data_IF_475861741873
#
_entry.id   IF_475861741873
#
_cell.length_a   1.000
_cell.length_b   1.000
_cell.length_c   1.000
_cell.angle_alpha   90.00
_cell.angle_beta   90.00
_cell.angle_gamma   90.00
#
_symmetry.space_group_name_H-M   'P 1'
#
loop_
_entity.id
_entity.type
_entity.pdbx_description
1 polymer ?
#
# COMPACT_ATOMS: atom_id res chain seq x y z
N UNK A 1 -8.29 -12.29 3.02
CA UNK A 1 -7.75 -12.34 1.45
C UNK A 1 -8.50 -13.30 0.55
N UNK A 2 -9.67 -13.06 0.41
CA UNK A 2 -10.13 -14.12 -0.35
C UNK A 2 -10.18 -14.09 -1.87
N UNK A 3 -10.43 -12.30 -2.23
CA UNK A 3 -10.67 -11.79 -3.69
C UNK A 3 -9.67 -11.41 -4.09
N UNK A 4 -8.71 -10.78 -3.25
CA UNK A 4 -7.39 -10.09 -3.56
C UNK A 4 -6.95 -11.10 -5.13
N UNK A 5 -6.31 -10.18 -6.15
CA UNK A 5 -5.92 -10.86 -7.51
C UNK A 5 -4.96 -9.81 -7.95
N UNK A 6 -3.77 -10.54 -9.15
CA UNK A 6 -2.46 -9.42 -9.15
C UNK A 6 -3.61 -9.02 -10.59
N UNK A 7 -3.55 -7.59 -10.92
CA UNK A 7 -4.48 -6.98 -12.11
C UNK A 7 -3.34 -6.51 -12.68
N UNK A 8 -3.26 -6.72 -13.96
CA UNK A 8 -2.31 -6.33 -15.24
C UNK A 8 -2.48 -5.40 -16.31
N UNK A 9 -3.89 -4.61 -15.70
CA UNK A 9 -4.52 -3.18 -16.03
C UNK A 9 -4.55 -2.52 -15.59
N UNK A 10 -4.68 -1.08 -15.41
CA UNK A 10 -5.55 -0.78 -14.29
C UNK A 10 -6.22 0.57 -15.30
N UNK A 11 -6.75 1.51 -14.85
CA UNK A 11 -7.47 2.51 -14.91
C UNK A 11 -6.51 3.73 -14.88
N UNK A 12 -6.69 4.89 -15.50
CA UNK A 12 -5.95 6.36 -15.63
C UNK A 12 -6.71 6.83 -14.62
N UNK A 13 -7.37 6.87 -13.83
CA UNK A 13 -8.60 7.56 -12.64
C UNK A 13 -7.27 7.80 -11.76
N UNK A 14 -7.46 8.92 -10.93
CA UNK A 14 -6.48 9.07 -9.82
C UNK A 14 -7.59 8.25 -8.67
N UNK A 15 -6.58 7.52 -7.59
CA UNK A 15 -7.07 7.49 -6.15
C UNK A 15 -7.40 8.49 -5.65
N UNK A 16 -8.43 8.53 -4.81
CA UNK A 16 -8.42 9.79 -3.76
C UNK A 16 -7.11 9.95 -2.67
N UNK A 17 -6.95 11.02 -2.67
CA UNK A 17 -4.72 10.47 -1.29
C UNK A 17 -5.46 10.82 -0.03
N UNK A 18 -6.36 9.96 0.58
CA UNK A 18 -6.47 9.59 1.27
C UNK A 18 -6.86 8.38 1.86
N UNK A 19 -7.33 7.49 0.46
CA UNK A 19 -7.38 6.35 0.56
C UNK A 19 -5.85 6.07 0.27
N UNK A 20 -4.84 6.79 -0.25
CA UNK A 20 -3.80 6.47 -0.96
C UNK A 20 -2.50 6.75 0.65
N UNK A 21 -3.20 7.97 1.44
CA UNK A 21 -2.37 7.92 2.88
C UNK A 21 -2.90 6.95 3.83
N UNK A 22 -3.90 6.25 3.81
CA UNK A 22 -4.26 4.88 5.17
C UNK A 22 -3.42 3.54 4.18
N UNK A 23 -3.19 3.65 3.00
CA UNK A 23 -2.28 2.27 2.68
C UNK A 23 -1.22 2.55 3.07
N UNK A 24 -0.50 3.86 2.65
CA UNK A 24 0.77 3.63 2.87
C UNK A 24 1.43 3.92 4.57
N UNK A 25 0.62 4.52 5.33
CA UNK A 25 0.61 4.22 6.82
C UNK A 25 0.39 3.11 7.46
N UNK A 26 -0.25 2.24 6.63
CA UNK A 26 -0.71 0.78 7.35
C UNK A 26 0.50 0.21 6.73
N UNK A 27 1.28 0.38 5.34
CA UNK A 27 2.69 -0.01 5.50
C UNK A 27 4.07 0.31 6.01
N UNK A 28 3.81 1.73 6.44
CA UNK A 28 5.03 2.00 7.66
C UNK A 28 4.87 1.26 8.76
N UNK A 29 3.60 0.83 9.43
CA UNK A 29 3.47 0.01 10.18
C UNK A 29 4.73 -1.84 10.52
N UNK A 30 5.09 -1.80 9.21
CA UNK A 30 5.37 -2.76 9.24
C UNK A 30 6.71 -3.40 9.94
N UNK A 31 7.18 -3.98 10.46
CA UNK A 31 8.35 -4.36 11.64
C UNK A 31 9.80 -4.37 10.61
N UNK A 32 10.19 -3.82 11.24
CA UNK A 32 11.99 -4.44 10.36
C UNK A 32 13.34 -4.71 11.38
N UNK A 33 14.23 -5.14 11.03
CA UNK A 33 15.41 -5.02 11.31
C UNK A 33 15.98 -4.18 12.10
N UNK A 34 15.99 -4.22 13.51
CA UNK A 34 16.35 -3.18 13.95
C UNK A 34 16.28 -1.56 14.00
N UNK A 35 14.61 -1.39 13.29
CA UNK A 35 13.18 -0.36 12.80
C UNK A 35 14.07 0.32 11.95
N UNK A 36 14.88 -0.05 11.28
CA UNK A 36 15.47 0.79 10.19
C UNK A 36 14.59 1.29 8.77
N UNK A 37 13.42 0.94 8.89
CA UNK A 37 12.33 1.08 7.91
C UNK A 37 13.12 1.47 6.35
N UNK A 38 13.52 0.55 6.07
CA UNK A 38 13.99 0.82 4.54
C UNK A 38 13.67 0.62 3.86
N UNK A 39 12.24 1.43 3.27
CA UNK A 39 11.57 1.13 2.31
C UNK A 39 11.48 3.30 1.45
#
# INVERSE_FOLDING_TARGET
MSTLRAVRRLRTDPIPDDVMDRVLQAACWAPTGGNQQPW
#
